data_IF_342609023837
#
_entry.id   IF_342609023837
#
_cell.length_a   1.000
_cell.length_b   1.000
_cell.length_c   1.000
_cell.angle_alpha   90.00
_cell.angle_beta   90.00
_cell.angle_gamma   90.00
#
_symmetry.space_group_name_H-M   'P 1'
#
loop_
_entity.id
_entity.type
_entity.pdbx_description
1 polymer ?
#
# COMPACT_ATOMS: atom_id res chain seq x y z
N UNK A 1 19.85 5.46 2.93
CA UNK A 1 18.96 4.50 3.80
C UNK A 1 19.91 2.86 2.78
N UNK A 2 20.20 2.12 3.41
CA UNK A 2 21.17 0.71 3.08
C UNK A 2 20.25 0.31 2.07
N UNK A 3 20.96 -0.36 0.54
CA UNK A 3 20.15 -0.51 -0.49
C UNK A 3 19.31 -2.09 -0.23
N UNK A 4 19.40 -2.26 0.88
CA UNK A 4 18.25 -3.86 1.45
C UNK A 4 17.12 -2.79 2.01
N UNK A 5 16.89 -1.69 2.30
CA UNK A 5 16.02 -1.53 3.19
C UNK A 5 14.68 -0.96 1.46
N UNK A 6 15.56 -0.37 0.50
CA UNK A 6 14.74 -0.18 -0.60
C UNK A 6 14.26 -1.33 -1.18
N UNK A 7 14.91 -2.70 -1.08
CA UNK A 7 14.59 -4.46 -1.60
C UNK A 7 13.30 -4.29 -0.99
N UNK A 8 13.18 -4.15 0.52
CA UNK A 8 12.32 -4.50 1.50
C UNK A 8 11.22 -3.54 1.35
N UNK A 9 10.91 -1.85 1.12
CA UNK A 9 10.06 -1.69 0.40
C UNK A 9 9.37 -2.45 -0.63
N UNK A 10 9.93 -2.85 -2.26
CA UNK A 10 9.70 -2.94 -3.12
C UNK A 10 8.50 -4.59 -2.76
N UNK A 11 9.76 -5.53 -2.15
CA UNK A 11 8.75 -6.61 -1.87
C UNK A 11 7.31 -6.06 -1.02
N UNK A 12 7.52 -5.51 0.02
CA UNK A 12 6.48 -4.89 0.96
C UNK A 12 5.17 -4.09 -0.52
N UNK A 13 5.58 -3.84 -1.29
CA UNK A 13 4.83 -2.87 -2.32
C UNK A 13 4.10 -4.00 -3.14
N UNK A 14 4.67 -4.94 -3.69
CA UNK A 14 4.37 -5.89 -4.05
C UNK A 14 3.51 -7.22 -3.34
N UNK A 15 3.54 -7.09 -2.18
CA UNK A 15 2.73 -8.00 -1.52
C UNK A 15 1.40 -7.56 -0.66
N UNK A 16 1.56 -5.81 -1.10
CA UNK A 16 0.47 -4.86 -0.69
C UNK A 16 -0.47 -5.20 -1.89
N UNK A 17 0.06 -4.81 -2.85
CA UNK A 17 -0.29 -5.30 -4.48
C UNK A 17 -1.43 -6.26 -4.42
N UNK A 18 -0.76 -7.15 -4.17
CA UNK A 18 -1.21 -8.83 -4.28
C UNK A 18 -2.35 -9.05 -3.26
N UNK A 19 -2.02 -8.47 -2.15
CA UNK A 19 -3.49 -8.66 -1.19
C UNK A 19 -4.64 -7.61 -1.60
N UNK A 20 -4.05 -6.43 -2.27
CA UNK A 20 -5.35 -5.54 -2.90
C UNK A 20 -6.56 -6.35 -3.94
N UNK A 21 -5.33 -6.93 -4.61
CA UNK A 21 -6.29 -7.83 -6.25
C UNK A 21 -7.02 -8.62 -5.59
N UNK A 22 -6.09 -9.37 -4.71
CA UNK A 22 -6.71 -10.42 -3.95
C UNK A 22 -8.04 -10.09 -3.02
N UNK A 23 -8.20 -9.03 -2.29
CA UNK A 23 -9.46 -8.62 -2.03
C UNK A 23 -10.68 -8.03 -2.63
N UNK A 24 -10.03 -7.55 -3.77
CA UNK A 24 -10.90 -6.82 -5.03
C UNK A 24 -11.84 -8.26 -5.05
N UNK A 25 -11.61 -9.51 -5.75
CA UNK A 25 -11.89 -10.49 -5.76
C UNK A 25 -12.65 -11.37 -4.42
N UNK A 26 -12.32 -11.53 -3.64
CA UNK A 26 -12.54 -12.43 -2.66
C UNK A 26 -12.32 -11.37 -1.23
N UNK A 27 -13.59 -10.86 -0.80
CA UNK A 27 -13.99 -9.44 0.13
C UNK A 27 -13.56 -10.95 1.71
N UNK A 28 -12.14 -10.33 1.86
CA UNK A 28 -11.56 -10.84 3.28
C UNK A 28 -12.67 -10.52 4.89
N UNK A 29 -12.94 -10.74 5.71
CA UNK A 29 -13.44 -10.20 6.89
C UNK A 29 -11.95 -10.69 7.45
N UNK A 30 -12.21 -9.50 8.70
CA UNK A 30 -10.82 -9.69 9.87
C UNK A 30 -11.61 -9.35 10.93
N UNK A 31 -11.28 -10.02 11.90
CA UNK A 31 -11.91 -10.07 13.57
C UNK A 31 -13.07 -10.18 13.08
N UNK A 32 -13.78 -10.78 12.33
CA UNK A 32 -15.66 -11.06 12.34
C UNK A 32 -15.86 -9.88 12.05
N UNK A 33 -15.32 -8.52 11.59
CA UNK A 33 -15.52 -6.97 10.74
C UNK A 33 -15.53 -7.74 9.65
N UNK A 34 -16.74 -7.61 8.73
CA UNK A 34 -16.86 -7.21 7.04
C UNK A 34 -16.72 -5.68 6.46
N UNK A 35 -15.83 -5.96 5.75
CA UNK A 35 -15.00 -4.70 5.76
C UNK A 35 -16.68 -4.32 4.49
N UNK A 36 -16.72 -3.17 3.99
CA UNK A 36 -17.77 -2.52 3.18
C UNK A 36 -17.00 -2.57 1.72
N UNK A 37 -16.37 -3.81 1.02
CA UNK A 37 -15.31 -4.32 0.04
C UNK A 37 -15.86 -3.48 -1.34
N UNK A 38 -17.57 -3.69 -1.33
CA UNK A 38 -17.64 -3.42 -2.66
C UNK A 38 -18.05 -1.63 -2.58
N UNK A 39 -18.43 -0.98 -1.68
CA UNK A 39 -18.61 0.32 -1.58
C UNK A 39 -17.03 0.90 -1.06
N UNK A 40 -15.88 0.39 -0.88
CA UNK A 40 -14.14 0.93 -0.50
C UNK A 40 -13.79 0.51 -2.16
N UNK A 41 -14.34 -0.24 -3.33
CA UNK A 41 -13.23 -0.52 -4.74
C UNK A 41 -12.62 0.40 -5.02
N UNK A 42 -13.18 2.07 -5.24
CA UNK A 42 -12.65 2.90 -5.16
C UNK A 42 -11.21 3.38 -4.47
N UNK A 43 -11.05 3.62 -3.35
CA UNK A 43 -10.19 3.42 -2.26
C UNK A 43 -9.46 2.16 -2.36
N UNK A 44 -9.71 0.94 -2.78
CA UNK A 44 -8.70 -0.30 -3.20
C UNK A 44 -7.78 -0.05 -4.19
N UNK A 45 -8.31 0.38 -5.21
CA UNK A 45 -7.72 1.01 -6.42
C UNK A 45 -6.56 1.82 -6.63
N UNK A 46 -6.78 2.96 -5.10
CA UNK A 46 -6.05 4.22 -5.30
C UNK A 46 -5.11 3.89 -4.15
N UNK A 47 -5.47 2.09 -3.74
CA UNK A 47 -3.98 2.09 -2.77
C UNK A 47 -3.47 1.08 -3.63
N UNK A 48 -3.52 0.24 -4.98
CA UNK A 48 -3.17 -0.58 -5.50
C UNK A 48 -2.24 0.41 -6.20
N UNK A 49 -2.86 1.65 -6.75
CA UNK A 49 -1.84 2.80 -7.20
C UNK A 49 -0.66 3.20 -6.58
N UNK A 50 -0.77 3.50 -5.20
CA UNK A 50 0.07 3.88 -4.25
C UNK A 50 0.99 3.03 -4.01
N UNK A 51 0.35 1.47 -4.36
CA UNK A 51 1.67 0.29 -3.90
C UNK A 51 2.40 -0.02 -5.19
N UNK A 52 1.93 0.28 -6.54
CA UNK A 52 2.47 0.63 -7.64
C UNK A 52 3.60 1.60 -7.24
N UNK A 53 3.38 2.87 -6.81
CA UNK A 53 3.88 3.78 -7.03
C UNK A 53 5.08 3.87 -5.78
N UNK A 54 5.09 3.30 -4.58
CA UNK A 54 5.85 2.84 -4.03
C UNK A 54 6.98 1.98 -4.59
N UNK A 55 6.75 0.70 -5.23
CA UNK A 55 7.08 0.06 -5.89
C UNK A 55 8.23 0.69 -6.90
N UNK A 56 7.40 1.39 -7.57
CA UNK A 56 8.25 2.47 -8.71
C UNK A 56 9.65 2.83 -8.42
N UNK A 57 9.22 4.11 -7.14
CA UNK A 57 9.51 4.98 -6.25
C UNK A 57 10.95 4.52 -5.35
N UNK A 58 10.86 2.98 -5.31
CA UNK A 58 11.97 2.26 -4.65
C UNK A 58 12.92 1.84 -5.16
N UNK A 59 12.11 1.86 -6.82
CA UNK A 59 13.15 1.11 -8.02
C UNK A 59 14.21 2.19 -8.42
N UNK A 60 13.44 3.51 -8.63
CA UNK A 60 14.05 4.54 -9.18
C UNK A 60 15.32 4.87 -8.23
N UNK A 61 14.93 4.90 -6.50
CA UNK A 61 16.27 5.56 -5.38
C UNK A 61 17.04 3.93 -5.71
N UNK A 62 16.81 2.85 -5.67
CA UNK A 62 17.99 1.62 -5.61
C UNK A 62 18.63 2.28 -7.17
N UNK A 63 17.81 2.64 -8.45
CA UNK A 63 18.41 3.41 -9.64
C UNK A 63 19.50 4.70 -9.35
N UNK A 64 19.55 4.76 -8.03
CA UNK A 64 20.22 6.29 -7.91
C UNK A 64 19.40 7.86 -9.07
N UNK A 65 18.00 7.66 -8.91
CA UNK A 65 17.70 7.98 -10.00
C UNK A 65 16.96 9.23 -8.56
N UNK A 66 17.15 11.08 -9.44
CA UNK A 66 16.50 11.71 -8.36
C UNK A 66 15.13 11.76 -8.46
N UNK A 67 14.44 11.58 -9.28
CA UNK A 67 12.65 11.06 -8.72
C UNK A 67 12.47 10.05 -8.27
N UNK A 68 13.13 9.21 -7.55
CA UNK A 68 12.91 8.22 -6.57
C UNK A 68 13.28 9.26 -5.26
N UNK A 69 14.48 9.61 -4.85
CA UNK A 69 14.51 10.59 -3.53
C UNK A 69 13.62 11.19 -3.44
N UNK A 70 12.73 11.90 -4.07
CA UNK A 70 11.87 13.08 -3.92
C UNK A 70 9.99 11.96 -4.03
N UNK A 71 10.04 10.95 -4.51
CA UNK A 71 8.79 10.54 -4.91
C UNK A 71 9.05 9.47 -3.73
N UNK A 72 9.84 8.79 -3.53
CA UNK A 72 9.31 7.66 -2.36
C UNK A 72 9.31 8.02 -0.63
N UNK A 73 9.13 9.09 -0.43
CA UNK A 73 9.02 9.69 0.99
C UNK A 73 7.38 10.05 0.53
N UNK A 74 6.92 10.72 -0.43
CA UNK A 74 5.55 10.55 -0.77
C UNK A 74 4.89 9.32 -0.77
N UNK A 75 5.29 8.59 -1.35
CA UNK A 75 4.79 7.16 -1.57
C UNK A 75 4.46 6.60 0.18
N UNK A 76 5.42 6.76 0.84
CA UNK A 76 5.43 6.27 1.94
C UNK A 76 4.53 6.68 3.09
N UNK A 77 4.44 7.76 2.75
CA UNK A 77 3.46 9.05 3.89
C UNK A 77 1.97 7.93 3.50
N UNK A 78 1.75 8.05 2.16
CA UNK A 78 0.33 7.68 1.94
C UNK A 78 0.10 6.41 2.01
N UNK A 79 1.07 5.54 1.84
CA UNK A 79 0.72 4.24 2.85
C UNK A 79 0.51 3.83 3.87
N UNK A 80 1.07 4.72 4.62
CA UNK A 80 1.04 5.44 6.61
C UNK A 80 -0.53 5.86 6.67
N UNK A 81 -0.67 6.65 5.69
CA UNK A 81 -2.14 7.24 6.47
C UNK A 81 -3.14 5.88 5.15
N UNK A 82 -3.12 5.30 4.61
CA UNK A 82 -3.81 4.11 4.67
C UNK A 82 -3.88 2.77 5.40
N UNK A 83 -2.46 2.49 5.70
CA UNK A 83 -2.55 1.76 6.90
C UNK A 83 -3.14 2.52 8.46
N UNK A 84 -3.66 3.98 8.89
CA UNK A 84 -4.13 4.75 10.01
C UNK A 84 -5.47 4.59 9.32
N UNK A 85 -6.18 4.54 8.16
CA UNK A 85 -7.45 4.24 7.98
C UNK A 85 -8.08 2.82 7.78
N UNK A 86 -7.13 1.67 7.65
CA UNK A 86 -7.12 0.21 8.02
C UNK A 86 -7.51 -0.19 9.23
N UNK A 87 -6.62 0.63 10.03
CA UNK A 87 -6.61 0.49 11.81
C UNK A 87 -7.99 1.10 12.40
N UNK A 88 -7.74 2.29 11.46
CA UNK A 88 -9.29 2.89 12.26
C UNK A 88 -10.44 1.70 11.66
N UNK A 89 -10.61 1.38 10.73
CA UNK A 89 -12.03 0.55 10.25
C UNK A 89 -11.74 -0.78 11.14
N UNK A 90 -11.10 -1.52 11.83
CA UNK A 90 -10.37 -2.95 12.57
C UNK A 90 -10.55 -2.24 14.07
N UNK A 91 -10.79 -0.94 14.40
CA UNK A 91 -10.47 -0.68 15.74
C UNK A 91 -12.33 -0.05 15.93
N UNK A 92 -12.70 0.77 14.92
CA UNK A 92 -14.15 1.28 15.14
C UNK A 92 -15.18 -0.06 14.78
N UNK A 93 -15.15 -1.03 13.81
CA UNK A 93 -16.10 -1.93 13.46
C UNK A 93 -17.16 -1.39 12.58
N UNK A 94 -16.73 -0.02 11.73
CA UNK A 94 -18.00 0.19 10.81
C UNK A 94 -18.07 -0.16 9.86
#
# INVERSE_FOLDING_TARGET
>A
MPPFFYRLIQAWALANLGFILYCLIFPVSLFGASYAWHSAQILMLVQALVSMAMYYSARQTLLKREIGFKTLPATLVSYLLWLGMVRFWLFTGL
#
